data_IF_938238934269
#
_entry.id   IF_938238934269
#
_cell.length_a   1.000
_cell.length_b   1.000
_cell.length_c   1.000
_cell.angle_alpha   90.00
_cell.angle_beta   90.00
_cell.angle_gamma   90.00
#
_symmetry.space_group_name_H-M   'P 1'
#
loop_
_entity.id
_entity.type
_entity.pdbx_description
1 polymer ?
#
# COMPACT_ATOMS: atom_id res chain seq x y z
N UNK A 1 21.28 12.99 30.05
CA UNK A 1 20.32 12.36 30.27
C UNK A 1 19.55 13.08 28.76
N UNK A 2 19.74 13.11 27.62
CA UNK A 2 18.60 13.60 26.72
C UNK A 2 17.59 12.85 26.56
N UNK A 3 16.15 13.47 26.87
CA UNK A 3 14.96 12.87 26.17
C UNK A 3 14.65 12.60 24.85
N UNK A 4 14.60 11.25 24.17
CA UNK A 4 14.17 10.92 22.66
C UNK A 4 13.28 11.91 21.75
N UNK A 5 13.47 12.88 21.37
CA UNK A 5 12.45 13.59 20.24
C UNK A 5 11.66 13.52 19.36
N UNK A 6 11.87 11.33 19.03
CA UNK A 6 11.11 11.62 17.77
C UNK A 6 9.49 10.93 17.98
N UNK A 7 8.92 10.64 19.44
CA UNK A 7 7.79 10.09 19.44
C UNK A 7 6.98 11.27 19.63
N UNK A 8 7.10 12.41 19.64
CA UNK A 8 6.02 13.86 19.98
C UNK A 8 5.83 13.95 18.48
N UNK A 9 6.37 13.99 17.09
CA UNK A 9 5.98 14.10 16.13
C UNK A 9 5.70 12.98 15.67
N UNK A 10 5.61 11.88 15.36
CA UNK A 10 4.16 11.11 15.10
C UNK A 10 3.32 10.75 15.93
N UNK A 11 2.96 11.49 17.24
CA UNK A 11 1.94 11.77 17.72
C UNK A 11 1.06 12.79 17.96
N UNK A 12 1.89 13.61 16.97
CA UNK A 12 1.35 15.17 16.42
C UNK A 12 0.47 14.62 14.86
N UNK A 13 1.09 13.88 14.26
CA UNK A 13 0.73 13.44 12.78
C UNK A 13 -0.76 12.52 12.86
N UNK A 14 -0.47 11.79 13.81
CA UNK A 14 -1.53 10.62 14.53
C UNK A 14 -2.63 11.86 15.33
N UNK A 15 -2.42 12.36 15.72
CA UNK A 15 -3.70 13.44 15.80
C UNK A 15 -4.23 14.52 15.00
N UNK A 16 -3.54 14.92 14.14
CA UNK A 16 -3.84 15.39 13.25
C UNK A 16 -4.81 14.77 12.01
N UNK A 17 -4.34 13.30 12.26
CA UNK A 17 -5.10 12.60 11.10
C UNK A 17 -6.32 12.10 11.59
N UNK A 18 -6.47 11.78 12.93
CA UNK A 18 -7.52 11.68 14.16
C UNK A 18 -9.20 13.03 13.95
N UNK A 19 -8.59 14.34 13.91
CA UNK A 19 -9.22 15.30 12.96
C UNK A 19 -10.05 15.11 11.91
N UNK A 20 -9.39 14.92 10.61
CA UNK A 20 -9.31 14.68 9.51
C UNK A 20 -10.65 13.87 9.30
N UNK A 21 -10.04 12.69 9.85
CA UNK A 21 -10.75 11.45 9.72
C UNK A 21 -11.41 11.07 10.59
N UNK A 22 -12.75 10.86 10.75
CA UNK A 22 -13.29 10.46 11.91
C UNK A 22 -13.01 9.00 11.90
N UNK A 23 -12.15 7.93 12.60
CA UNK A 23 -10.93 6.75 12.55
C UNK A 23 -11.65 6.35 13.51
N UNK A 24 -13.28 5.35 13.64
CA UNK A 24 -13.65 4.27 14.24
C UNK A 24 -12.00 3.31 14.23
N UNK A 25 -11.46 3.30 15.53
CA UNK A 25 -10.37 2.21 16.62
C UNK A 25 -9.09 2.51 15.54
N UNK A 26 -8.40 2.76 16.88
CA UNK A 26 -7.07 2.73 16.56
C UNK A 26 -5.97 1.35 17.23
N UNK A 27 -4.94 1.02 16.28
CA UNK A 27 -3.99 -0.19 17.12
C UNK A 27 -3.11 -0.03 18.03
N UNK A 28 -3.07 -1.06 19.17
CA UNK A 28 -1.92 -0.73 20.17
C UNK A 28 -1.08 -0.87 19.83
N UNK A 29 0.04 -0.27 20.57
CA UNK A 29 1.40 -0.65 20.94
C UNK A 29 2.62 -1.33 20.09
N UNK A 30 2.08 -2.54 20.21
CA UNK A 30 2.66 -3.71 19.86
C UNK A 30 3.05 -4.26 18.40
N UNK A 31 2.09 -3.34 17.44
CA UNK A 31 2.32 -3.43 16.08
C UNK A 31 3.45 -3.26 15.39
N UNK A 32 4.00 -2.08 16.27
CA UNK A 32 5.15 -1.16 15.48
C UNK A 32 6.03 -2.01 15.41
N UNK A 33 6.60 -3.18 15.49
CA UNK A 33 8.16 -3.52 15.00
C UNK A 33 8.27 -4.17 13.99
N UNK A 34 7.09 -5.04 13.58
CA UNK A 34 7.44 -6.01 12.28
C UNK A 34 6.58 -5.55 11.20
N UNK A 35 6.27 -4.37 11.27
CA UNK A 35 5.79 -3.28 10.42
C UNK A 35 6.94 -2.31 9.94
N UNK A 36 7.43 -1.52 10.81
CA UNK A 36 8.29 -0.67 10.40
C UNK A 36 9.42 -1.11 9.09
N UNK A 37 9.95 -2.69 9.01
CA UNK A 37 10.83 -2.81 8.76
C UNK A 37 10.28 -3.27 6.93
N UNK A 38 8.87 -3.68 6.78
CA UNK A 38 8.41 -4.34 5.40
C UNK A 38 8.21 -2.43 5.04
N UNK A 39 7.72 -1.91 5.52
CA UNK A 39 7.87 -0.08 5.46
C UNK A 39 8.49 0.62 4.87
N UNK A 40 9.51 -0.20 5.43
CA UNK A 40 11.12 0.98 4.83
C UNK A 40 11.10 0.08 3.57
N UNK A 41 10.91 -1.28 3.43
CA UNK A 41 10.96 -1.96 2.21
C UNK A 41 10.34 -1.24 1.17
N UNK A 42 8.94 -0.61 1.26
CA UNK A 42 8.15 -0.20 0.34
C UNK A 42 8.89 1.64 -0.20
N UNK A 43 9.26 1.67 0.47
CA UNK A 43 9.74 3.51 0.34
C UNK A 43 11.03 3.48 -0.17
N UNK A 44 11.98 2.33 0.28
CA UNK A 44 13.29 2.01 -0.61
C UNK A 44 12.65 1.71 -2.22
N UNK A 45 11.89 1.04 -1.86
CA UNK A 45 11.24 -0.15 -3.30
C UNK A 45 10.97 1.39 -4.21
N UNK A 46 10.14 2.03 -4.12
CA UNK A 46 9.63 3.63 -5.31
C UNK A 46 10.42 4.68 -5.00
N UNK A 47 10.86 4.85 -4.20
CA UNK A 47 11.81 6.44 -3.85
C UNK A 47 12.97 5.92 -3.48
N UNK A 48 13.27 5.06 -2.52
CA UNK A 48 14.59 5.37 -2.09
C UNK A 48 15.96 4.38 -2.37
N UNK A 49 15.64 3.24 -3.58
CA UNK A 49 17.03 2.53 -4.42
C UNK A 49 17.22 3.62 -4.97
N UNK A 50 17.35 4.51 -5.70
CA UNK A 50 17.95 4.89 -6.62
C UNK A 50 18.74 6.29 -5.61
N UNK A 51 18.13 7.02 -5.11
CA UNK A 51 18.68 8.32 -4.32
C UNK A 51 19.69 7.59 -3.47
N UNK A 52 19.53 7.13 -2.65
CA UNK A 52 20.46 6.23 -0.97
C UNK A 52 21.69 5.43 -1.94
N UNK A 53 21.48 4.59 -2.91
CA UNK A 53 22.42 3.92 -3.51
C UNK A 53 23.49 5.04 -4.76
N UNK A 54 23.06 5.88 -4.97
CA UNK A 54 23.46 6.70 -6.51
C UNK A 54 24.21 8.10 -5.51
N UNK A 55 24.29 8.40 -4.32
CA UNK A 55 25.10 9.19 -3.17
C UNK A 55 26.25 9.17 -2.96
N UNK A 56 26.41 7.68 -2.64
CA UNK A 56 27.56 6.92 -2.97
C UNK A 56 28.05 6.19 -4.07
N UNK A 57 27.43 6.24 -4.90
CA UNK A 57 27.77 6.19 -6.67
C UNK A 57 29.09 6.81 -7.14
N UNK A 58 30.42 6.58 -6.84
CA UNK A 58 31.53 7.36 -7.50
C UNK A 58 31.42 6.69 -8.84
N UNK A 59 30.41 5.87 -9.74
CA UNK A 59 30.63 5.87 -11.19
C UNK A 59 29.15 6.91 -11.61
N UNK A 60 28.60 7.76 -10.48
CA UNK A 60 27.53 7.93 -11.16
C UNK A 60 28.13 9.85 -12.23
N UNK A 61 27.45 9.41 -13.73
CA UNK A 61 28.06 10.88 -14.16
C UNK A 61 26.87 12.41 -14.01
N UNK A 62 27.66 13.10 -13.41
CA UNK A 62 27.41 14.39 -13.16
C UNK A 62 27.82 15.59 -13.73
N UNK A 63 26.54 15.79 -14.43
CA UNK A 63 26.62 16.76 -15.83
C UNK A 63 27.04 18.01 -15.27
N UNK A 64 28.31 18.86 -16.23
CA UNK A 64 28.75 19.99 -15.76
C UNK A 64 28.36 21.44 -15.23
N UNK A 65 26.69 20.97 -16.12
CA UNK A 65 25.40 22.01 -15.50
C UNK A 65 25.39 21.89 -14.43
N UNK A 66 25.07 20.95 -13.78
CA UNK A 66 24.83 20.53 -12.53
C UNK A 66 25.69 21.02 -11.51
N UNK A 67 26.91 20.75 -11.60
CA UNK A 67 28.27 21.00 -10.89
C UNK A 67 27.97 22.64 -10.22
N UNK A 68 27.77 23.08 -11.61
CA UNK A 68 27.73 24.54 -11.56
C UNK A 68 26.78 25.02 -10.97
N UNK A 69 25.48 24.63 -11.18
CA UNK A 69 24.11 25.55 -10.41
C UNK A 69 24.61 25.09 -8.93
N UNK A 70 24.64 23.99 -8.11
CA UNK A 70 25.00 23.16 -7.46
C UNK A 70 26.19 24.32 -6.58
N UNK A 71 27.25 24.77 -6.90
CA UNK A 71 28.33 26.00 -6.83
C UNK A 71 27.34 27.26 -6.41
N UNK A 72 26.95 27.49 -7.78
CA UNK A 72 25.86 28.92 -7.39
C UNK A 72 24.90 29.07 -6.44
N UNK A 73 24.07 27.88 -6.29
CA UNK A 73 23.74 27.34 -4.81
C UNK A 73 23.96 27.69 -3.78
N UNK A 74 25.55 27.24 -3.02
CA UNK A 74 25.86 27.15 -2.60
C UNK A 74 26.70 28.69 -1.94
N UNK A 75 27.03 29.33 -2.68
CA UNK A 75 27.53 30.58 -3.51
C UNK A 75 26.20 31.85 -2.72
N UNK A 76 25.00 31.14 -3.13
CA UNK A 76 23.63 32.45 -2.68
C UNK A 76 23.80 32.46 -1.46
N UNK A 77 23.19 30.63 -0.76
CA UNK A 77 22.94 30.43 0.46
C UNK A 77 23.97 31.28 1.60
N UNK A 78 24.93 31.23 1.38
CA UNK A 78 26.24 31.41 2.05
C UNK A 78 26.46 32.80 2.17
N UNK A 79 25.45 34.03 1.48
CA UNK A 79 25.62 35.14 1.83
C UNK A 79 24.81 35.62 3.10
N UNK A 80 25.58 36.30 3.74
CA UNK A 80 25.06 36.93 5.00
C UNK A 80 23.88 37.91 4.25
N UNK A 81 22.54 37.94 4.30
CA UNK A 81 20.92 38.55 4.18
C UNK A 81 20.41 38.91 5.23
N UNK A 82 19.98 40.10 4.95
CA UNK A 82 19.70 41.46 6.10
C UNK A 82 17.96 40.76 6.09
N UNK A 83 17.67 40.80 5.19
CA UNK A 83 16.22 40.23 4.92
C UNK A 83 16.14 38.88 4.18
N UNK A 84 14.94 38.13 4.75
CA UNK A 84 14.43 36.69 4.81
C UNK A 84 13.75 36.49 3.13
N UNK A 85 13.09 37.75 2.81
CA UNK A 85 12.74 37.55 1.93
C UNK A 85 13.40 37.39 0.67
N UNK A 86 14.66 38.23 0.41
CA UNK A 86 15.94 38.60 -0.21
C UNK A 86 16.45 37.32 -0.22
N UNK A 87 16.36 35.84 0.09
CA UNK A 87 17.16 35.24 0.06
C UNK A 87 16.29 33.79 -0.45
N UNK A 88 15.17 33.37 -0.24
CA UNK A 88 14.04 32.91 -0.83
C UNK A 88 13.55 32.91 -2.11
N UNK A 89 13.86 33.64 -2.91
CA UNK A 89 13.70 33.75 -4.31
C UNK A 89 15.08 33.45 -5.51
N UNK A 90 15.74 34.00 -5.43
CA UNK A 90 16.64 32.91 -5.58
C UNK A 90 17.47 31.78 -5.44
N UNK A 91 17.51 31.41 -4.20
CA UNK A 91 17.38 30.23 -3.73
C UNK A 91 16.40 29.51 -4.40
N UNK A 92 15.05 29.12 -4.90
CA UNK A 92 14.24 28.76 -5.55
C UNK A 92 13.99 29.09 -6.74
N UNK A 93 14.87 29.75 -7.73
CA UNK A 93 14.76 29.62 -8.84
C UNK A 93 16.05 28.73 -9.22
N UNK A 94 17.47 28.46 -8.48
CA UNK A 94 17.89 27.70 -8.77
C UNK A 94 17.92 25.95 -8.29
N UNK A 95 16.93 25.85 -7.46
CA UNK A 95 16.53 24.54 -6.79
C UNK A 95 15.55 24.07 -8.24
N UNK A 96 14.73 24.86 -8.97
CA UNK A 96 14.06 24.65 -9.57
C UNK A 96 15.27 24.44 -10.99
N UNK A 97 16.12 25.16 -11.54
CA UNK A 97 16.78 24.75 -12.48
C UNK A 97 17.43 23.42 -12.12
N UNK A 98 17.96 23.00 -10.64
CA UNK A 98 18.94 21.91 -10.67
C UNK A 98 17.75 20.60 -10.50
N UNK A 99 16.76 21.30 -10.23
CA UNK A 99 15.51 19.70 -10.47
C UNK A 99 14.69 19.64 -11.87
N UNK A 100 15.27 20.59 -12.71
CA UNK A 100 14.60 20.47 -13.56
C UNK A 100 13.17 20.67 -14.03
N UNK A 101 12.87 21.21 -13.02
CA UNK A 101 10.76 21.62 -12.45
C UNK A 101 10.98 22.80 -12.87
N UNK A 102 9.92 23.10 -13.77
CA UNK A 102 9.86 24.68 -13.99
C UNK A 102 8.89 25.35 -12.94
N UNK A 103 8.16 24.72 -12.21
CA UNK A 103 7.13 25.97 -11.74
C UNK A 103 6.81 25.13 -10.13
N UNK A 104 7.11 25.57 -8.99
CA UNK A 104 6.75 25.35 -7.76
C UNK A 104 5.64 26.42 -7.10
N UNK A 105 4.41 25.80 -6.82
CA UNK A 105 3.71 26.42 -6.72
C UNK A 105 3.34 26.70 -4.98
N UNK A 106 2.62 27.81 -4.45
CA UNK A 106 2.43 27.66 -2.58
C UNK A 106 1.16 26.75 -2.58
N UNK A 107 1.68 26.20 -2.01
CA UNK A 107 0.35 25.06 -1.54
C UNK A 107 -0.79 25.85 -0.42
N UNK A 108 -0.34 26.77 0.10
CA UNK A 108 -1.63 27.72 0.65
C UNK A 108 -1.42 28.92 0.67
N UNK A 109 -1.81 29.59 -0.33
CA UNK A 109 -2.11 31.37 -0.23
C UNK A 109 -2.35 31.53 0.99
N UNK A 110 -3.54 31.51 1.69
CA UNK A 110 -4.15 31.93 3.02
C UNK A 110 -3.51 31.70 4.26
N UNK A 111 -3.07 30.50 4.28
CA UNK A 111 -2.31 30.64 6.17
C UNK A 111 -0.47 30.02 5.60
N UNK A 112 -0.49 30.23 7.44
CA UNK A 112 1.25 30.39 7.31
C UNK A 112 2.49 29.42 7.18
N UNK A 113 1.96 28.85 6.20
CA UNK A 113 2.96 28.07 5.57
C UNK A 113 3.83 27.89 4.36
N UNK A 114 4.76 27.90 4.74
CA UNK A 114 6.09 28.37 3.44
C UNK A 114 6.77 26.77 2.64
N UNK A 115 5.57 26.20 2.59
CA UNK A 115 5.63 25.15 2.32
C UNK A 115 5.19 25.02 0.38
N UNK A 116 6.29 25.02 -0.60
CA UNK A 116 5.61 25.21 -2.01
C UNK A 116 5.41 23.09 -2.41
N UNK A 117 4.90 23.14 -3.78
CA UNK A 117 4.98 21.80 -3.90
C UNK A 117 5.16 21.90 -5.90
N UNK A 118 5.58 20.94 -6.43
CA UNK A 118 6.26 21.03 -7.74
C UNK A 118 4.74 19.48 -8.06
N UNK A 119 4.20 19.78 -8.93
CA UNK A 119 2.84 18.90 -9.20
C UNK A 119 3.14 18.52 -10.54
N UNK A 120 3.37 16.97 -10.52
CA UNK A 120 3.19 16.26 -12.37
C UNK A 120 1.94 16.56 -12.50
N UNK A 121 1.93 16.93 -13.91
CA UNK A 121 0.60 16.96 -14.66
C UNK A 121 0.66 15.70 -15.84
N UNK A 122 -0.24 14.60 -15.70
CA UNK A 122 -0.50 13.35 -16.07
C UNK A 122 -1.18 13.82 -17.42
N UNK A 123 -1.16 12.52 -18.02
CA UNK A 123 -1.59 12.31 -19.67
C UNK A 123 -3.42 12.09 -19.80
N UNK A 124 -3.53 11.70 -18.40
CA UNK A 124 -4.79 10.82 -18.49
C UNK A 124 -5.02 10.89 -16.54
N UNK A 125 -6.64 10.79 -16.17
CA UNK A 125 -6.60 11.09 -15.14
C UNK A 125 -6.46 10.22 -13.92
N UNK A 126 -6.45 10.29 -12.76
CA UNK A 126 -6.13 11.71 -12.46
C UNK A 126 -5.28 12.48 -12.87
N UNK A 127 -5.40 13.94 -12.61
CA UNK A 127 -4.49 14.80 -13.71
C UNK A 127 -3.44 15.18 -13.37
N UNK A 128 -3.43 15.30 -11.72
CA UNK A 128 -2.35 15.97 -10.88
C UNK A 128 -1.53 15.62 -9.67
N UNK A 129 -0.39 15.19 -9.61
CA UNK A 129 -0.10 14.10 -8.92
C UNK A 129 0.94 15.05 -7.83
N UNK A 130 1.22 15.29 -6.60
CA UNK A 130 2.30 15.75 -5.48
C UNK A 130 3.38 15.56 -6.21
N UNK A 131 4.33 15.25 -6.96
CA UNK A 131 6.02 15.10 -7.28
C UNK A 131 6.73 15.26 -5.74
N UNK A 132 7.07 16.97 -5.62
CA UNK A 132 7.99 17.40 -4.75
C UNK A 132 7.51 18.31 -3.87
N UNK A 133 7.50 17.78 -2.07
CA UNK A 133 7.06 19.30 -1.59
C UNK A 133 8.43 19.78 -0.98
N UNK A 134 8.86 21.76 -1.04
CA UNK A 134 9.60 22.24 -0.94
C UNK A 134 9.40 23.13 0.38
N UNK A 135 10.05 23.12 1.38
CA UNK A 135 9.93 24.19 2.63
C UNK A 135 11.28 24.55 2.93
N UNK A 136 10.98 25.96 2.37
CA UNK A 136 12.43 26.99 3.05
C UNK A 136 11.88 27.61 4.11
N UNK A 137 13.07 27.83 4.72
CA UNK A 137 12.96 28.85 6.06
C UNK A 137 14.20 28.84 6.30
N UNK A 138 14.20 30.04 7.10
CA UNK A 138 15.29 31.31 7.75
C UNK A 138 16.75 30.06 7.52
N UNK A 139 16.21 29.87 8.84
CA UNK A 139 17.35 29.14 9.54
C UNK A 139 17.17 27.24 10.32
N UNK A 140 17.80 26.53 10.65
CA UNK A 140 17.54 25.15 11.35
C UNK A 140 16.62 24.96 12.80
N UNK A 141 15.41 25.17 12.77
CA UNK A 141 14.59 25.04 14.21
C UNK A 141 14.06 26.37 14.22
N UNK A 142 14.44 27.35 13.50
CA UNK A 142 13.29 28.55 13.21
C UNK A 142 12.04 28.61 12.77
N UNK A 143 10.98 28.21 13.45
CA UNK A 143 9.30 28.25 13.32
C UNK A 143 9.33 27.16 13.39
N UNK A 144 9.82 26.23 13.73
CA UNK A 144 9.73 24.76 13.98
C UNK A 144 10.69 23.88 12.76
N UNK A 145 10.72 22.55 12.72
CA UNK A 145 11.85 22.18 12.02
C UNK A 145 10.80 21.64 10.35
N UNK A 146 11.87 21.95 9.59
CA UNK A 146 11.39 22.19 7.88
C UNK A 146 10.66 20.86 7.44
N UNK A 147 11.32 19.56 7.57
CA UNK A 147 11.22 17.98 7.26
C UNK A 147 9.86 17.98 8.03
N UNK A 148 9.69 18.06 9.12
CA UNK A 148 8.25 17.92 10.04
C UNK A 148 7.29 18.90 9.19
N UNK A 149 7.88 19.56 8.78
CA UNK A 149 6.62 20.86 8.76
C UNK A 149 5.87 20.48 7.16
N UNK A 150 7.16 19.66 6.46
CA UNK A 150 6.92 18.81 5.03
C UNK A 150 5.74 17.68 4.87
N UNK A 151 6.26 17.35 6.08
CA UNK A 151 5.69 15.94 5.69
C UNK A 151 4.31 15.99 6.43
N UNK A 152 3.98 17.00 7.11
CA UNK A 152 2.73 17.97 7.97
C UNK A 152 1.75 18.49 6.21
N UNK A 153 2.60 18.69 5.38
CA UNK A 153 2.07 19.50 4.11
C UNK A 153 1.36 18.12 2.83
N UNK A 154 2.73 17.39 3.37
CA UNK A 154 2.21 15.95 2.43
C UNK A 154 1.13 15.32 2.63
N UNK A 155 0.75 14.99 4.22
CA UNK A 155 -0.32 14.11 4.37
C UNK A 155 -1.44 15.54 4.34
N UNK A 156 -1.73 16.76 4.76
CA UNK A 156 -2.32 18.13 4.03
C UNK A 156 -2.97 17.45 2.67
N UNK A 157 -2.01 17.96 1.85
CA UNK A 157 -2.21 17.90 0.59
C UNK A 157 -3.28 16.46 0.04
N UNK A 158 -2.37 15.61 0.70
CA UNK A 158 -3.05 14.23 -0.16
C UNK A 158 -4.35 13.79 0.53
N UNK A 159 -4.59 14.04 1.98
CA UNK A 159 -5.65 14.02 2.60
C UNK A 159 -7.19 14.71 2.45
N UNK A 160 -6.69 16.22 1.85
CA UNK A 160 -7.75 17.44 1.09
C UNK A 160 -9.19 16.83 0.55
N UNK A 161 -10.34 16.79 0.63
CA UNK A 161 -11.24 16.54 0.06
C UNK A 161 -10.91 17.10 -1.35
N UNK A 162 -10.66 16.21 -2.47
CA UNK A 162 -10.89 16.04 -3.39
C UNK A 162 -11.18 14.70 -4.32
N UNK A 163 -11.66 15.00 -5.17
CA UNK A 163 -12.12 13.85 -6.35
C UNK A 163 -10.91 12.94 -6.92
N UNK A 164 -9.69 14.08 -7.36
CA UNK A 164 -8.87 13.79 -7.99
C UNK A 164 -7.90 13.13 -6.73
N UNK A 165 -7.82 13.48 -5.66
CA UNK A 165 -7.05 12.84 -4.68
C UNK A 165 -7.17 11.35 -4.16
N UNK A 166 -8.81 11.53 -4.02
CA UNK A 166 -9.44 10.10 -4.11
C UNK A 166 -8.97 8.99 -4.90
N UNK A 167 -9.30 9.32 -6.38
CA UNK A 167 -8.82 8.47 -7.64
C UNK A 167 -7.13 8.13 -6.95
N UNK A 168 -6.50 9.19 -6.49
CA UNK A 168 -5.02 8.46 -6.95
C UNK A 168 -4.62 7.90 -5.38
N UNK A 169 -5.49 7.74 -4.24
CA UNK A 169 -5.41 6.88 -3.11
C UNK A 169 -5.91 5.14 -3.66
N UNK A 170 -6.98 5.34 -4.34
CA UNK A 170 -7.13 3.93 -5.17
C UNK A 170 -6.05 3.29 -6.40
N UNK A 171 -5.44 4.19 -6.72
CA UNK A 171 -4.24 4.03 -8.32
C UNK A 171 -2.98 3.81 -7.89
N UNK A 172 -2.87 4.49 -6.11
CA UNK A 172 -1.42 4.23 -5.94
C UNK A 172 -1.03 4.64 -4.45
N UNK A 173 0.24 4.64 -3.98
CA UNK A 173 0.94 4.86 -2.75
C UNK A 173 0.92 6.61 -2.59
N UNK A 174 0.61 7.18 -3.34
CA UNK A 174 0.91 8.48 -3.57
C UNK A 174 2.27 8.77 -3.07
N UNK A 175 3.38 8.60 -3.87
CA UNK A 175 4.84 8.40 -3.66
C UNK A 175 5.27 10.26 -4.01
N UNK A 176 6.02 10.65 -2.53
CA UNK A 176 6.62 12.29 -2.99
C UNK A 176 7.39 12.66 -2.63
N UNK A 177 8.40 13.08 -2.92
CA UNK A 177 9.87 13.76 -1.97
C UNK A 177 9.77 14.72 -1.03
N UNK A 178 10.23 15.01 -0.21
CA UNK A 178 10.18 16.13 0.65
C UNK A 178 11.37 16.88 0.73
N UNK A 179 11.75 18.15 0.53
CA UNK A 179 13.18 18.73 0.08
C UNK A 179 13.05 20.13 1.23
N UNK A 180 13.75 20.22 2.24
CA UNK A 180 14.07 21.12 3.55
C UNK A 180 15.43 21.66 3.12
N UNK A 181 15.00 22.94 3.07
CA UNK A 181 16.20 23.60 3.01
C UNK A 181 15.97 24.69 4.41
N UNK A 182 17.25 24.99 5.51
CA UNK A 182 17.03 25.53 6.44
C UNK A 182 18.52 26.31 6.33
N UNK A 183 18.48 27.86 5.86
CA UNK A 183 19.91 28.25 6.13
C UNK A 183 20.70 27.74 5.48
N UNK A 184 21.73 27.05 5.65
CA UNK A 184 22.75 26.42 5.22
C UNK A 184 22.41 24.78 4.85
N UNK A 185 21.71 24.22 5.06
CA UNK A 185 21.26 23.12 5.59
C UNK A 185 20.02 22.90 4.97
N UNK A 186 20.02 21.32 4.02
CA UNK A 186 19.49 20.44 3.38
C UNK A 186 19.30 19.18 3.61
N UNK A 187 17.82 18.92 4.06
CA UNK A 187 17.76 17.41 3.94
C UNK A 187 16.62 16.95 3.08
N UNK A 188 16.71 15.83 2.73
CA UNK A 188 15.62 14.90 1.60
C UNK A 188 15.27 13.79 2.23
N UNK A 189 13.96 14.09 1.86
CA UNK A 189 12.83 12.53 2.64
C UNK A 189 12.05 11.70 1.44
N UNK A 190 11.83 10.95 1.73
CA UNK A 190 10.55 9.83 0.83
C UNK A 190 9.62 9.89 1.52
N UNK A 191 8.24 10.12 0.99
CA UNK A 191 6.85 9.98 1.47
C UNK A 191 5.79 9.27 0.85
N UNK A 192 5.33 8.19 1.28
CA UNK A 192 4.34 7.46 0.87
C UNK A 192 3.24 7.65 1.65
N UNK A 193 2.20 7.29 1.17
CA UNK A 193 0.67 6.90 1.74
C UNK A 193 -0.16 6.06 1.59
N UNK A 194 0.04 5.01 2.72
CA UNK A 194 -1.13 3.70 2.92
C UNK A 194 -2.34 4.05 3.99
N UNK A 195 -2.58 3.24 4.82
CA UNK A 195 -3.32 3.74 5.66
C UNK A 195 -3.11 5.14 6.54
N UNK A 196 -2.21 5.30 6.58
CA UNK A 196 -1.47 6.29 7.93
C UNK A 196 0.41 7.09 6.79
N UNK A 197 0.12 8.81 6.60
CA UNK A 197 1.19 8.99 5.99
C UNK A 197 3.10 7.93 6.47
N UNK A 198 3.58 7.73 6.07
CA UNK A 198 4.75 7.12 6.13
C UNK A 198 6.12 8.40 5.69
N UNK A 199 6.79 8.70 6.59
CA UNK A 199 8.07 9.58 5.75
C UNK A 199 9.13 9.30 6.17
N UNK A 200 10.11 9.08 5.45
CA UNK A 200 11.50 8.65 5.87
C UNK A 200 12.69 9.36 5.42
N UNK A 201 13.77 9.85 6.25
CA UNK A 201 14.80 10.74 5.45
C UNK A 201 15.51 9.55 4.79
N UNK A 202 15.88 9.90 3.77
CA UNK A 202 16.70 9.63 2.55
C UNK A 202 17.88 10.05 2.73
N UNK A 203 17.86 11.43 3.33
CA UNK A 203 19.73 11.82 3.79
C UNK A 203 19.99 12.21 4.68
N UNK A 204 20.83 12.63 5.34
CA UNK A 204 21.34 13.35 7.05
C UNK A 204 20.98 14.88 6.17
N UNK A 205 21.39 15.66 7.35
CA UNK A 205 21.18 17.13 7.10
C UNK A 205 22.41 17.51 6.26
N UNK A 206 22.58 17.87 4.78
CA UNK A 206 23.30 18.22 4.10
C UNK A 206 24.29 19.68 4.57
N UNK A 207 25.04 20.41 4.86
CA UNK A 207 25.80 21.15 4.66
C UNK A 207 25.87 22.09 3.21
N UNK A 208 25.47 23.13 2.57
CA UNK A 208 25.23 23.91 1.56
C UNK A 208 26.42 24.91 1.90
N UNK A 209 26.56 25.38 2.90
CA UNK A 209 27.51 26.60 3.27
C UNK A 209 28.80 26.37 2.40
N UNK A 210 29.69 27.62 2.53
CA UNK A 210 30.93 27.49 1.59
C UNK A 210 31.92 27.32 2.67
N UNK A 211 32.97 26.63 2.46
CA UNK A 211 34.18 26.54 3.18
C UNK A 211 34.96 27.47 2.44
N UNK A 212 36.20 27.89 3.80
CA UNK A 212 36.76 29.30 3.68
C UNK A 212 38.18 28.42 2.56
N UNK A 213 38.17 27.43 2.61
CA UNK A 213 39.15 26.78 1.52
C UNK A 213 38.82 25.92 0.54
N UNK A 214 39.02 25.99 -1.09
CA UNK A 214 38.74 25.69 -2.15
C UNK A 214 38.38 23.66 -2.06
N UNK A 215 36.65 23.21 -1.70
CA UNK A 215 36.63 22.37 -1.17
C UNK A 215 35.83 22.01 -2.42
N UNK A 216 36.56 21.62 -3.31
CA UNK A 216 35.96 20.89 -4.73
C UNK A 216 34.77 19.85 -4.72
N UNK A 217 35.30 19.09 -3.57
CA UNK A 217 35.22 17.59 -3.23
C UNK A 217 33.91 17.48 -2.76
N UNK A 218 33.34 18.47 -1.95
CA UNK A 218 32.14 18.91 -0.79
C UNK A 218 30.63 19.46 -2.24
N UNK A 219 31.67 20.22 -3.10
CA UNK A 219 30.50 20.86 -4.60
C UNK A 219 29.75 19.80 -4.87
N UNK A 220 31.07 18.63 -4.88
CA UNK A 220 30.90 17.88 -6.25
C UNK A 220 30.14 16.71 -5.67
N UNK A 221 30.43 16.31 -4.13
CA UNK A 221 29.19 15.55 -3.25
C UNK A 221 27.78 15.88 -3.28
N UNK A 222 27.55 16.95 -3.21
CA UNK A 222 26.42 17.87 -3.21
C UNK A 222 25.61 17.89 -4.75
N UNK A 223 26.42 18.23 -5.70
CA UNK A 223 26.11 17.74 -7.42
C UNK A 223 25.64 16.29 -7.68
N UNK A 224 26.31 15.74 -7.05
CA UNK A 224 26.15 14.30 -7.14
C UNK A 224 24.92 13.89 -6.18
N UNK A 225 24.51 14.36 -5.38
CA UNK A 225 23.33 14.51 -4.15
C UNK A 225 21.90 14.77 -5.43
N UNK A 226 22.29 15.96 -5.81
CA UNK A 226 21.27 16.94 -6.61
C UNK A 226 21.05 16.10 -8.25
N UNK A 227 21.95 15.50 -8.20
CA UNK A 227 21.92 14.73 -9.90
C UNK A 227 21.15 13.60 -9.40
N UNK A 228 21.87 12.80 -8.52
CA UNK A 228 20.68 12.00 -8.37
C UNK A 228 18.80 11.73 -7.90
N UNK A 229 18.74 12.96 -6.87
CA UNK A 229 17.33 13.62 -6.43
C UNK A 229 17.07 13.83 -8.13
N UNK A 230 17.68 14.17 -9.11
CA UNK A 230 16.44 14.82 -10.33
C UNK A 230 16.02 13.94 -10.88
N UNK A 231 17.32 12.67 -11.16
CA UNK A 231 17.14 11.66 -11.58
C UNK A 231 16.03 10.26 -10.93
N UNK A 232 15.56 10.77 -9.71
CA UNK A 232 14.68 10.25 -9.05
C UNK A 232 13.52 10.83 -9.11
N UNK A 233 13.33 12.28 -9.48
CA UNK A 233 12.35 12.94 -9.49
C UNK A 233 11.59 12.72 -11.18
N UNK A 234 12.55 12.59 -12.06
CA UNK A 234 12.51 11.89 -13.74
C UNK A 234 11.49 10.26 -13.56
N UNK A 235 12.10 9.66 -12.79
CA UNK A 235 11.90 8.78 -12.34
C UNK A 235 10.34 8.60 -11.92
N UNK A 236 10.32 9.28 -10.77
CA UNK A 236 8.77 9.28 -10.27
C UNK A 236 7.20 10.08 -10.96
N UNK A 237 8.18 11.18 -11.74
CA UNK A 237 6.77 11.33 -12.79
C UNK A 237 6.36 10.76 -13.99
N UNK A 238 7.71 9.74 -14.31
CA UNK A 238 7.14 8.58 -14.98
C UNK A 238 6.10 7.54 -14.24
N UNK A 239 6.89 7.30 -13.38
CA UNK A 239 5.70 6.21 -12.45
C UNK A 239 4.58 6.82 -12.46
N UNK A 240 4.29 8.40 -11.95
CA UNK A 240 2.92 8.83 -12.29
C UNK A 240 1.95 8.88 -13.50
N UNK A 241 2.97 8.95 -14.84
CA UNK A 241 2.57 8.95 -15.97
C UNK A 241 1.84 7.39 -15.99
N UNK A 242 2.68 6.64 -15.81
CA UNK A 242 2.01 5.33 -15.79
C UNK A 242 1.73 4.58 -14.89
N UNK A 243 1.15 5.10 -13.96
CA UNK A 243 0.26 4.80 -12.82
C UNK A 243 -0.02 3.03 -13.01
N UNK A 244 1.31 2.36 -11.55
CA UNK A 244 0.77 0.92 -12.09
C UNK A 244 -0.50 0.74 -11.02
N UNK A 245 -1.97 0.28 -11.34
CA UNK A 245 -3.07 -0.26 -10.86
C UNK A 245 -2.74 -0.77 -9.46
N UNK A 246 -2.56 -0.32 -8.41
CA UNK A 246 -1.83 -0.51 -6.88
C UNK A 246 -2.51 -1.63 -6.44
N UNK A 247 -3.47 -2.09 -6.98
CA UNK A 247 -4.28 -3.74 -6.41
C UNK A 247 -3.66 -4.78 -7.06
N UNK A 248 -2.78 -4.50 -7.95
CA UNK A 248 -2.17 -5.75 -8.45
C UNK A 248 -1.10 -6.06 -8.24
N UNK A 249 -0.71 -7.66 -7.46
CA UNK A 249 0.78 -7.86 -6.90
C UNK A 249 1.55 -8.00 -8.33
N UNK A 250 3.12 -8.12 -7.99
CA UNK A 250 4.17 -8.22 -9.14
C UNK A 250 3.88 -10.19 -9.66
N UNK A 251 2.96 -10.86 -9.02
CA UNK A 251 2.90 -12.09 -8.79
C UNK A 251 1.77 -12.51 -9.92
N UNK A 252 2.30 -13.22 -11.29
CA UNK A 252 1.61 -13.11 -12.53
C UNK A 252 1.90 -14.96 -12.69
N UNK A 253 2.25 -15.62 -12.34
CA UNK A 253 2.49 -17.50 -12.47
C UNK A 253 2.28 -17.89 -11.35
N UNK A 254 2.29 -19.06 -11.27
CA UNK A 254 2.13 -20.56 -10.18
C UNK A 254 2.59 -21.53 -11.02
N UNK A 255 3.31 -22.51 -10.47
CA UNK A 255 3.71 -23.73 -11.02
C UNK A 255 2.50 -24.88 -10.08
N UNK A 256 2.08 -25.27 -11.21
CA UNK A 256 0.76 -26.34 -10.69
C UNK A 256 1.36 -28.10 -10.57
N UNK A 257 2.40 -28.07 -10.56
CA UNK A 257 3.58 -29.17 -10.33
C UNK A 257 3.84 -29.79 -11.55
N UNK A 258 3.21 -29.29 -12.53
CA UNK A 258 3.69 -30.16 -14.08
C UNK A 258 4.31 -28.91 -14.84
N UNK A 259 3.81 -27.54 -14.52
CA UNK A 259 3.72 -26.56 -15.84
C UNK A 259 4.07 -25.16 -15.12
N UNK A 260 4.50 -23.82 -15.14
CA UNK A 260 4.06 -22.69 -14.75
C UNK A 260 3.05 -22.22 -15.64
N UNK A 261 2.18 -21.61 -15.01
CA UNK A 261 0.92 -21.13 -15.39
C UNK A 261 0.34 -19.76 -14.68
N UNK A 262 0.63 -19.11 -16.26
CA UNK A 262 0.25 -17.75 -16.15
C UNK A 262 -0.48 -16.96 -16.51
N UNK A 263 -0.89 -15.53 -15.54
CA UNK A 263 -2.14 -14.90 -15.71
C UNK A 263 -1.94 -13.92 -15.30
N UNK A 264 -2.64 -12.90 -15.83
CA UNK A 264 -2.95 -11.40 -16.66
C UNK A 264 -3.93 -10.82 -14.98
N UNK A 265 -3.97 -10.03 -13.99
CA UNK A 265 -4.96 -9.39 -13.34
C UNK A 265 -6.11 -8.81 -14.34
N UNK A 266 -7.38 -8.87 -13.54
CA UNK A 266 -8.54 -8.73 -14.72
C UNK A 266 -8.83 -6.87 -13.92
N UNK A 267 -9.17 -7.03 -12.20
CA UNK A 267 -10.10 -6.42 -11.50
C UNK A 267 -9.61 -6.50 -9.94
N UNK A 268 -9.56 -6.39 -8.83
CA UNK A 268 -9.69 -5.90 -7.66
C UNK A 268 -10.90 -6.77 -6.98
N UNK A 269 -11.66 -7.82 -6.23
CA UNK A 269 -12.80 -8.60 -6.04
C UNK A 269 -13.14 -7.91 -4.88
N UNK A 270 -11.95 -7.16 -4.29
CA UNK A 270 -12.49 -5.99 -2.68
C UNK A 270 -12.32 -5.01 -3.18
N UNK A 271 -13.11 -3.90 -2.51
CA UNK A 271 -12.75 -2.89 -2.26
C UNK A 271 -11.97 -2.16 -1.30
N UNK A 272 -11.38 -2.77 -0.70
CA UNK A 272 -10.69 -2.25 0.98
C UNK A 272 -9.12 -2.30 0.80
N UNK A 273 -8.94 -1.81 1.47
CA UNK A 273 -7.32 -0.76 1.57
C UNK A 273 -6.24 -2.14 1.58
N UNK A 274 -6.78 -3.59 2.35
CA UNK A 274 -6.36 -4.57 2.42
C UNK A 274 -6.50 -5.92 1.07
N UNK A 275 -6.80 -5.67 -0.46
CA UNK A 275 -7.51 -6.40 -1.46
C UNK A 275 -6.43 -7.82 -1.20
N UNK A 276 -7.12 -8.56 -0.56
CA UNK A 276 -6.14 -10.12 -0.85
C UNK A 276 -6.96 -10.81 -2.39
N UNK A 277 -8.28 -10.63 -2.74
CA UNK A 277 -8.54 -10.91 -4.20
C UNK A 277 -8.24 -10.50 -5.29
N UNK A 278 -8.61 -11.21 -6.09
CA UNK A 278 -8.10 -10.45 -7.35
C UNK A 278 -8.65 -11.86 -9.09
N UNK A 279 -9.51 -10.62 -9.38
CA UNK A 279 -9.94 -11.47 -10.90
C UNK A 279 -8.91 -11.23 -11.19
N UNK A 280 -8.34 -12.53 -12.48
CA UNK A 280 -7.51 -12.91 -13.35
C UNK A 280 -7.91 -13.73 -14.51
N UNK A 281 -7.13 -13.51 -15.51
CA UNK A 281 -7.70 -14.30 -16.74
C UNK A 281 -6.31 -15.15 -17.08
N UNK A 282 -6.22 -16.07 -17.27
CA UNK A 282 -5.47 -17.33 -17.99
C UNK A 282 -4.74 -17.10 -18.95
N UNK A 283 -3.42 -17.37 -19.51
CA UNK A 283 -2.78 -17.16 -20.54
C UNK A 283 -3.60 -18.32 -21.98
N UNK A 284 -3.22 -17.81 -22.97
CA UNK A 284 -4.39 -18.32 -24.39
C UNK A 284 -3.97 -20.15 -24.35
N UNK A 285 -3.10 -20.41 -23.99
CA UNK A 285 -2.65 -22.06 -23.65
C UNK A 285 -4.01 -22.38 -22.23
N UNK A 286 -4.39 -21.68 -21.98
CA UNK A 286 -5.28 -22.45 -20.76
C UNK A 286 -6.79 -21.74 -21.01
N UNK A 287 -7.29 -21.83 -22.78
CA UNK A 287 -8.47 -21.11 -22.84
C UNK A 287 -8.97 -19.91 -22.48
N UNK A 288 -8.18 -19.29 -21.95
CA UNK A 288 -9.01 -17.55 -21.55
C UNK A 288 -9.61 -17.95 -20.30
N UNK A 289 -9.53 -18.95 -19.68
CA UNK A 289 -10.36 -19.03 -18.82
C UNK A 289 -9.78 -17.49 -17.48
N UNK A 290 -11.16 -17.11 -16.97
CA UNK A 290 -11.39 -16.53 -15.73
C UNK A 290 -10.77 -17.25 -14.49
N UNK A 291 -10.13 -16.73 -13.52
CA UNK A 291 -9.84 -17.16 -12.00
C UNK A 291 -9.92 -16.44 -11.50
N UNK A 292 -9.92 -16.43 -10.02
CA UNK A 292 -9.72 -15.79 -8.98
C UNK A 292 -8.45 -16.26 -8.39
N UNK A 293 -7.31 -15.30 -7.80
CA UNK A 293 -6.13 -15.46 -7.21
C UNK A 293 -6.50 -14.72 -5.74
N UNK A 294 -6.35 -15.36 -4.76
CA UNK A 294 -6.31 -15.19 -3.70
C UNK A 294 -4.91 -15.24 -2.90
N UNK A 295 -4.48 -13.92 -1.83
CA UNK A 295 -3.30 -14.44 -1.00
C UNK A 295 -3.42 -14.53 0.12
N UNK A 296 -3.63 -15.89 1.36
CA UNK A 296 -4.01 -16.19 2.63
C UNK A 296 -2.33 -16.49 3.28
N UNK A 297 -3.19 -16.81 4.54
CA UNK A 297 -2.04 -16.95 5.66
C UNK A 297 -1.87 -18.43 5.52
N UNK A 298 -3.34 -19.02 5.57
CA UNK A 298 -3.84 -20.18 6.05
C UNK A 298 -5.24 -20.66 4.74
N UNK A 299 -5.49 -21.73 4.07
CA UNK A 299 -6.42 -22.18 3.80
C UNK A 299 -6.34 -23.88 3.98
N UNK A 300 -8.10 -24.27 3.91
CA UNK A 300 -8.30 -25.26 3.38
C UNK A 300 -8.56 -26.02 2.66
N UNK A 301 -7.50 -26.13 1.91
CA UNK A 301 -7.26 -26.67 0.43
C UNK A 301 -8.28 -28.20 0.50
N UNK A 302 -8.07 -28.75 1.60
CA UNK A 302 -8.58 -30.40 1.25
C UNK A 302 -10.27 -30.00 1.71
N UNK A 303 -10.85 -29.66 2.18
CA UNK A 303 -11.67 -29.43 2.36
C UNK A 303 -12.66 -28.92 1.38
N UNK A 304 -11.67 -27.68 0.40
CA UNK A 304 -12.05 -27.29 -0.76
C UNK A 304 -12.29 -27.93 -1.75
N UNK A 305 -11.25 -28.96 -1.90
CA UNK A 305 -11.58 -29.80 -2.93
C UNK A 305 -12.27 -31.00 -2.79
N UNK A 306 -12.55 -31.45 -1.57
CA UNK A 306 -13.83 -32.17 -0.90
C UNK A 306 -14.94 -31.83 -1.63
N UNK A 307 -15.12 -30.74 -1.28
CA UNK A 307 -16.51 -29.87 -1.79
C UNK A 307 -16.59 -29.86 -2.90
N UNK A 308 -15.50 -29.35 -3.91
CA UNK A 308 -15.52 -29.27 -5.06
C UNK A 308 -15.95 -30.46 -5.89
N UNK A 309 -15.32 -31.50 -5.74
CA UNK A 309 -15.46 -32.80 -6.18
C UNK A 309 -17.27 -33.00 -6.52
N UNK A 310 -17.76 -32.76 -5.12
CA UNK A 310 -19.28 -32.96 -4.79
C UNK A 310 -20.10 -31.64 -5.70
N UNK A 311 -19.34 -30.66 -6.22
CA UNK A 311 -20.41 -29.50 -7.09
C UNK A 311 -20.80 -28.58 -6.12
N UNK A 312 -20.35 -28.34 -5.11
CA UNK A 312 -20.61 -27.45 -3.91
C UNK A 312 -19.80 -26.91 -3.86
N UNK A 313 -18.70 -26.61 -4.11
CA UNK A 313 -17.86 -25.43 -4.37
C UNK A 313 -16.66 -25.22 -5.72
N UNK A 314 -16.05 -24.16 -5.90
CA UNK A 314 -15.09 -23.61 -7.43
C UNK A 314 -13.98 -24.73 -7.48
N UNK A 315 -14.01 -25.15 -8.66
CA UNK A 315 -12.86 -26.07 -9.01
C UNK A 315 -11.24 -24.85 -8.50
N UNK A 316 -10.36 -25.54 -7.52
CA UNK A 316 -9.44 -25.47 -6.70
C UNK A 316 -8.15 -25.85 -8.09
N UNK A 317 -7.51 -24.68 -8.97
CA UNK A 317 -6.40 -25.17 -9.32
C UNK A 317 -5.25 -25.22 -8.84
N UNK A 318 -4.85 -24.12 -7.88
CA UNK A 318 -3.69 -23.99 -7.24
C UNK A 318 -4.03 -23.56 -5.49
N UNK A 319 -3.00 -24.48 -5.07
CA UNK A 319 -3.26 -23.85 -3.46
C UNK A 319 -1.28 -23.81 -3.04
N UNK A 320 -0.81 -23.45 -2.54
CA UNK A 320 0.81 -23.11 -2.46
C UNK A 320 1.30 -21.67 -2.33
N UNK A 321 2.91 -22.00 -2.02
CA UNK A 321 3.20 -21.19 -1.55
C UNK A 321 3.94 -20.08 -3.05
N UNK A 322 3.87 -18.99 -2.86
CA UNK A 322 3.62 -17.45 -4.15
C UNK A 322 4.84 -17.85 -4.79
N UNK A 323 5.94 -18.06 -4.53
CA UNK A 323 7.63 -18.40 -4.86
C UNK A 323 8.06 -19.38 -4.59
N UNK A 324 8.66 -20.05 -6.04
CA UNK A 324 8.94 -21.59 -6.12
C UNK A 324 10.35 -21.60 -6.36
N UNK A 325 10.87 -20.10 -6.74
CA UNK A 325 12.03 -19.43 -7.31
C UNK A 325 12.85 -19.68 -6.65
N UNK A 326 12.30 -18.92 -5.19
CA UNK A 326 13.32 -18.80 -3.73
C UNK A 326 13.58 -16.80 -4.38
N UNK A 327 12.96 -16.18 -4.97
CA UNK A 327 13.61 -14.52 -5.55
C UNK A 327 12.64 -13.95 -4.57
N UNK A 328 11.93 -14.31 -3.57
CA UNK A 328 11.45 -13.39 -2.57
C UNK A 328 10.89 -13.88 -1.63
N UNK A 329 10.75 -13.57 -0.68
CA UNK A 329 10.07 -14.23 1.27
C UNK A 329 8.73 -13.23 1.19
N UNK A 330 7.75 -14.41 1.12
CA UNK A 330 6.05 -13.62 1.61
C UNK A 330 5.91 -14.21 2.90
N UNK A 331 6.73 -15.10 3.63
CA UNK A 331 6.57 -15.29 5.27
C UNK A 331 5.54 -16.78 4.95
N UNK A 332 4.78 -16.65 5.86
CA UNK A 332 3.71 -17.56 5.54
C UNK A 332 2.52 -17.41 5.07
N UNK A 333 2.72 -16.50 3.99
CA UNK A 333 1.32 -16.61 2.91
C UNK A 333 1.73 -17.44 1.65
N UNK A 334 0.38 -17.83 1.87
CA UNK A 334 -0.13 -18.75 0.10
C UNK A 334 -0.46 -18.10 -0.89
N UNK A 335 -0.51 -18.57 -2.54
CA UNK A 335 -1.28 -18.32 -3.26
C UNK A 335 -2.39 -19.49 -3.42
N UNK A 336 -3.67 -18.79 -3.45
CA UNK A 336 -4.94 -19.68 -3.93
C UNK A 336 -5.36 -19.18 -5.29
N UNK A 337 -5.42 -20.04 -5.96
CA UNK A 337 -6.46 -19.87 -7.58
C UNK A 337 -7.29 -20.84 -7.70
N UNK A 338 -8.30 -20.62 -7.93
CA UNK A 338 -9.73 -20.81 -8.02
C UNK A 338 -10.49 -20.63 -9.43
N UNK A 339 -11.02 -21.38 -9.90
CA UNK A 339 -12.14 -21.00 -10.50
C UNK A 339 -13.39 -19.58 -10.35
N UNK A 340 -13.32 -18.66 -11.82
CA UNK A 340 -14.46 -17.71 -10.90
C UNK A 340 -15.57 -18.28 -11.36
N UNK A 341 -16.52 -17.69 -10.53
CA UNK A 341 -17.99 -17.97 -10.52
C UNK A 341 -19.07 -17.01 -10.98
N UNK A 342 -19.25 -17.68 -12.35
CA UNK A 342 -20.42 -16.31 -13.11
C UNK A 342 -21.83 -16.82 -11.80
N UNK A 343 -21.96 -15.61 -10.78
CA UNK A 343 -23.45 -15.80 -10.46
C UNK A 343 -23.80 -14.55 -9.28
N UNK A 344 -24.48 -14.79 -7.99
CA UNK A 344 -24.88 -13.74 -7.28
C UNK A 344 -24.14 -14.31 -5.70
N UNK A 345 -23.85 -13.53 -5.09
CA UNK A 345 -23.50 -13.47 -3.28
C UNK A 345 -25.35 -13.90 -3.48
N UNK A 346 -25.27 -14.64 -1.76
CA UNK A 346 -26.74 -14.48 -1.28
C UNK A 346 -27.48 -13.75 -0.38
N UNK A 347 -26.10 -12.97 -0.10
CA UNK A 347 -25.90 -11.49 0.99
C UNK A 347 -26.88 -10.49 -0.36
N UNK A 348 -26.86 -10.63 -0.97
CA UNK A 348 -26.60 -9.34 -1.83
C UNK A 348 -28.24 -9.94 -2.86
N UNK A 349 -28.55 -11.29 -2.75
CA UNK A 349 -29.97 -11.83 -3.47
C UNK A 349 -31.16 -11.83 -1.94
N UNK A 350 -30.73 -11.87 -1.01
CA UNK A 350 -31.56 -11.56 -0.21
C UNK A 350 -31.51 -10.97 1.24
N UNK A 351 -32.50 -10.18 0.88
CA UNK A 351 -31.75 -8.79 2.39
C UNK A 351 -32.77 -9.66 4.05
N UNK A 352 -32.63 -10.52 4.01
CA UNK A 352 -32.89 -11.25 5.15
C UNK A 352 -32.66 -12.93 5.18
N UNK A 353 -33.57 -13.71 5.74
CA UNK A 353 -33.51 -15.19 5.65
C UNK A 353 -33.73 -15.93 4.62
N UNK A 354 -32.52 -17.16 4.46
CA UNK A 354 -32.77 -17.30 3.03
C UNK A 354 -33.88 -18.74 3.00
N UNK A 355 -34.21 -18.93 1.63
CA UNK A 355 -35.11 -20.11 1.29
C UNK A 355 -35.01 -21.40 1.88
N UNK A 356 -35.56 -21.77 2.86
CA UNK A 356 -35.25 -23.15 3.46
C UNK A 356 -34.66 -23.81 2.39
N UNK A 357 -35.11 -24.35 1.38
CA UNK A 357 -34.51 -25.22 0.31
C UNK A 357 -32.75 -24.97 0.54
N UNK A 358 -32.70 -23.97 0.38
CA UNK A 358 -31.29 -23.72 0.22
C UNK A 358 -30.25 -23.74 1.25
N UNK A 359 -31.41 -23.34 2.63
CA UNK A 359 -30.40 -23.79 4.01
C UNK A 359 -30.28 -25.27 3.95
N UNK A 360 -31.19 -26.10 3.35
CA UNK A 360 -31.35 -27.52 3.54
C UNK A 360 -29.89 -27.84 2.43
N UNK A 361 -29.56 -27.46 1.81
CA UNK A 361 -28.71 -27.84 0.65
C UNK A 361 -27.15 -27.43 1.36
N UNK A 362 -27.37 -25.95 1.78
CA UNK A 362 -26.11 -25.54 2.66
C UNK A 362 -25.60 -27.11 3.40
N UNK A 363 -26.45 -26.57 4.47
CA UNK A 363 -26.50 -27.87 5.55
C UNK A 363 -25.97 -28.76 5.36
N UNK A 364 -26.63 -29.33 3.55
CA UNK A 364 -25.94 -30.65 2.94
C UNK A 364 -24.95 -30.87 2.45
N UNK A 365 -24.34 -29.42 2.01
CA UNK A 365 -22.84 -29.88 1.92
C UNK A 365 -22.17 -29.30 3.00
N UNK A 366 -21.96 -28.86 4.20
CA UNK A 366 -21.53 -28.83 5.75
C UNK A 366 -21.36 -30.03 5.95
N UNK A 367 -22.30 -30.66 5.92
CA UNK A 367 -22.46 -32.12 6.46
C UNK A 367 -21.43 -33.60 5.67
N UNK A 368 -21.12 -33.03 4.65
CA UNK A 368 -20.46 -33.50 3.00
C UNK A 368 -18.75 -33.36 4.17
N UNK A 369 -18.61 -31.91 4.30
CA UNK A 369 -17.46 -31.86 5.38
C UNK A 369 -17.14 -32.25 6.54
N UNK A 370 -18.35 -32.29 7.54
CA UNK A 370 -18.51 -33.30 8.86
C UNK A 370 -17.99 -34.85 8.70
N UNK A 371 -18.59 -35.34 7.87
CA UNK A 371 -18.53 -36.51 7.37
C UNK A 371 -17.17 -37.01 7.32
N UNK A 372 -16.67 -36.10 6.95
CA UNK A 372 -14.72 -36.22 6.60
C UNK A 372 -14.00 -35.46 7.81
N UNK A 373 -14.67 -35.51 9.23
CA UNK A 373 -14.04 -34.65 10.09
C UNK A 373 -13.49 -33.16 9.55
N UNK A 374 -14.16 -32.66 8.95
CA UNK A 374 -13.57 -31.05 8.35
C UNK A 374 -14.97 -29.89 9.01
N UNK A 375 -14.12 -29.25 9.25
CA UNK A 375 -14.92 -27.65 9.73
C UNK A 375 -14.56 -26.55 8.68
N UNK A 376 -15.85 -25.75 7.80
CA UNK A 376 -15.52 -24.78 7.40
C UNK A 376 -15.42 -23.61 7.93
N UNK A 377 -15.87 -23.63 8.95
CA UNK A 377 -16.16 -22.41 10.08
C UNK A 377 -16.26 -20.86 9.64
N UNK A 378 -16.77 -20.63 8.45
CA UNK A 378 -17.08 -18.94 7.89
C UNK A 378 -17.99 -19.54 6.98
N UNK A 379 -19.25 -20.48 7.77
CA UNK A 379 -20.63 -20.27 7.01
C UNK A 379 -21.24 -19.06 7.34
N UNK A 380 -21.54 -18.06 5.94
CA UNK A 380 -22.36 -16.71 5.88
C UNK A 380 -23.00 -16.61 4.64
N UNK A 381 -23.75 -15.88 4.66
CA UNK A 381 -24.68 -15.33 2.94
C UNK A 381 -23.48 -14.93 1.85
N UNK A 382 -22.65 -13.83 2.81
CA UNK A 382 -21.26 -13.59 1.83
C UNK A 382 -20.66 -14.71 0.92
N UNK A 383 -20.47 -15.85 1.85
CA UNK A 383 -19.35 -16.73 1.45
C UNK A 383 -20.15 -17.96 0.50
N UNK A 384 -21.79 -17.59 0.09
CA UNK A 384 -22.25 -18.72 -0.52
C UNK A 384 -22.81 -17.99 -2.07
N UNK A 385 -22.26 -18.56 -2.84
CA UNK A 385 -22.73 -18.40 -3.86
C UNK A 385 -23.87 -18.66 -4.92
N UNK A 386 -24.38 -18.44 -5.92
CA UNK A 386 -25.74 -19.00 -6.24
C UNK A 386 -25.15 -19.03 -7.75
N UNK A 387 -24.76 -19.64 -8.77
CA UNK A 387 -24.26 -19.67 -9.93
C UNK A 387 -25.41 -19.53 -11.03
N UNK A 388 -25.26 -18.88 -11.79
CA UNK A 388 -26.69 -18.84 -13.30
C UNK A 388 -26.60 -19.85 -13.89
N UNK A 389 -27.83 -20.10 -13.68
CA UNK A 389 -28.58 -21.06 -14.71
C UNK A 389 -30.24 -21.70 -14.50
N UNK A 390 -29.81 -22.38 -15.68
CA UNK A 390 -31.70 -23.28 -14.98
C UNK A 390 -31.27 -24.06 -14.36
N UNK A 391 -32.54 -24.38 -13.23
CA UNK A 391 -33.06 -24.89 -11.80
C UNK A 391 -32.40 -24.86 -10.64
N UNK A 392 -32.60 -25.91 -9.73
CA UNK A 392 -32.73 -25.81 -8.31
C UNK A 392 -31.84 -24.63 -7.57
N UNK A 393 -31.92 -23.48 -7.00
CA UNK A 393 -30.70 -22.69 -6.29
C UNK A 393 -29.56 -23.37 -5.23
N UNK A 394 -30.18 -24.47 -4.25
CA UNK A 394 -29.71 -25.30 -4.14
C UNK A 394 -28.44 -26.54 -4.86
N UNK A 395 -29.34 -26.96 -6.14
CA UNK A 395 -28.50 -26.94 -6.65
C UNK A 395 -27.51 -26.68 -7.36
N UNK A 396 -27.15 -24.88 -7.78
CA UNK A 396 -26.52 -24.00 -7.94
C UNK A 396 -25.62 -23.49 -7.18
N UNK A 397 -25.76 -23.70 -5.78
CA UNK A 397 -24.78 -23.36 -4.96
C UNK A 397 -23.69 -23.74 -4.31
N UNK A 398 -22.57 -22.55 -4.00
CA UNK A 398 -21.23 -22.95 -4.28
C UNK A 398 -20.70 -22.17 -2.47
N UNK A 399 -20.21 -22.79 -2.30
CA UNK A 399 -19.33 -21.80 -0.80
C UNK A 399 -17.91 -21.84 -1.34
N UNK A 400 -17.43 -20.53 -1.41
CA UNK A 400 -16.51 -19.81 -1.78
C UNK A 400 -15.59 -19.90 -0.70
N UNK A 401 -15.47 -19.21 0.48
CA UNK A 401 -14.49 -19.30 1.24
C UNK A 401 -14.13 -20.25 2.22
N UNK A 402 -12.71 -20.36 2.28
CA UNK A 402 -12.37 -21.87 2.89
C UNK A 402 -10.74 -21.36 3.84
N UNK A 403 -10.73 -19.95 4.08
CA UNK A 403 -9.34 -19.48 4.66
C UNK A 403 -9.44 -20.20 6.22
N UNK A 404 -10.65 -20.46 6.89
CA UNK A 404 -10.88 -20.74 8.26
C UNK A 404 -10.85 -22.62 8.56
N UNK A 405 -10.92 -23.10 7.15
CA UNK A 405 -11.71 -24.28 6.74
C UNK A 405 -10.34 -25.63 7.34
N UNK A 406 -10.64 -26.46 7.69
CA UNK A 406 -9.48 -27.63 8.17
C UNK A 406 -10.19 -28.84 8.74
N UNK A 407 -9.34 -29.55 9.10
CA UNK A 407 -9.48 -30.62 10.14
C UNK A 407 -10.68 -30.23 11.64
N UNK A 408 -11.48 -30.78 12.16
CA UNK A 408 -11.59 -30.69 13.38
C UNK A 408 -11.17 -30.57 14.30
N UNK A 409 -10.36 -29.83 15.40
CA UNK A 409 -9.70 -29.97 16.53
C UNK A 409 -8.34 -29.33 16.50
N UNK A 410 -7.86 -29.11 14.83
CA UNK A 410 -6.69 -28.56 14.37
C UNK A 410 -6.61 -27.39 13.68
N UNK A 411 -8.11 -26.57 13.87
CA UNK A 411 -7.75 -25.31 13.22
C UNK A 411 -8.72 -24.51 14.26
N UNK A 412 -8.12 -23.14 13.97
CA UNK A 412 -8.69 -21.77 15.39
C UNK A 412 -8.75 -21.03 14.50
N UNK A 413 -9.99 -19.98 14.96
CA UNK A 413 -10.34 -18.73 14.68
C UNK A 413 -8.94 -17.78 14.43
N UNK A 414 -9.03 -16.71 13.91
CA UNK A 414 -8.20 -15.92 14.06
C UNK A 414 -8.44 -15.08 15.28
N UNK A 415 -6.93 -14.06 15.86
CA UNK A 415 -7.40 -13.18 17.08
C UNK A 415 -7.81 -12.15 16.77
N UNK A 416 -8.74 -11.89 15.73
CA UNK A 416 -9.42 -10.73 15.94
C UNK A 416 -10.93 -10.68 14.99
N UNK A 417 -11.87 -11.44 15.02
CA UNK A 417 -12.89 -12.09 15.04
C UNK A 417 -13.61 -10.80 15.02
N UNK A 418 -14.59 -10.42 13.49
CA UNK A 418 -15.84 -9.15 13.74
C UNK A 418 -16.66 -9.54 15.22
N UNK A 419 -16.99 -8.54 15.66
CA UNK A 419 -18.04 -8.64 16.48
C UNK A 419 -19.70 -9.72 15.92
N UNK A 420 -19.66 -9.28 14.85
CA UNK A 420 -21.12 -9.95 13.95
C UNK A 420 -20.87 -11.77 14.64
N UNK A 421 -19.45 -11.93 14.66
CA UNK A 421 -19.38 -13.54 14.30
C UNK A 421 -19.49 -14.11 16.17
N UNK A 422 -18.59 -12.93 16.59
CA UNK A 422 -17.97 -13.34 18.34
C UNK A 422 -19.84 -13.48 18.77
N UNK A 423 -20.78 -12.49 18.73
CA UNK A 423 -22.01 -12.12 19.26
C UNK A 423 -22.40 -12.95 19.20
N UNK A 424 -23.16 -13.01 17.30
CA UNK A 424 -24.33 -14.79 16.69
C UNK A 424 -24.48 -15.88 17.19
N UNK A 425 -22.77 -16.05 17.32
CA UNK A 425 -22.23 -17.54 17.49
C UNK A 425 -21.67 -17.94 19.00
N UNK A 426 -21.40 -17.06 19.65
CA UNK A 426 -20.90 -16.87 20.44
C UNK A 426 -19.27 -17.34 20.75
N UNK A 427 -18.94 -17.36 19.75
CA UNK A 427 -17.05 -17.55 19.58
C UNK A 427 -16.46 -16.84 20.16
N UNK A 428 -15.20 -16.97 20.38
CA UNK A 428 -13.80 -16.07 20.90
C UNK A 428 -12.93 -16.57 20.10
N UNK A 429 -12.42 -15.21 19.79
CA UNK A 429 -10.62 -14.96 19.06
C UNK A 429 -10.05 -16.79 19.78
N UNK A 430 -9.16 -17.01 18.54
CA UNK A 430 -9.00 -18.22 18.77
C UNK A 430 -9.16 -19.62 19.56
N UNK A 431 -10.28 -19.65 19.22
CA UNK A 431 -11.14 -20.50 19.64
C UNK A 431 -11.25 -22.05 19.09
N UNK A 432 -11.20 -23.01 19.02
CA UNK A 432 -11.37 -23.71 18.10
C UNK A 432 -12.61 -24.20 17.16
N UNK A 433 -11.92 -24.13 16.14
CA UNK A 433 -13.66 -24.54 15.38
C UNK A 433 -14.17 -25.70 15.42
N UNK A 434 -15.65 -26.06 15.84
CA UNK A 434 -16.02 -26.90 15.82
C UNK A 434 -17.23 -27.04 15.07
N UNK A 435 -18.13 -28.51 14.48
CA UNK A 435 -19.08 -28.90 14.20
C UNK A 435 -20.28 -27.94 14.33
N UNK A 436 -20.22 -28.14 15.56
CA UNK A 436 -21.22 -27.24 16.50
C UNK A 436 -21.73 -25.31 16.07
N UNK A 437 -20.07 -24.79 15.90
CA UNK A 437 -19.67 -23.39 15.25
C UNK A 437 -20.83 -23.39 13.86
N UNK A 438 -20.59 -24.54 13.02
CA UNK A 438 -20.78 -24.53 11.54
C UNK A 438 -22.42 -24.92 11.46
N UNK A 439 -22.72 -25.26 12.43
CA UNK A 439 -24.40 -25.96 12.06
C UNK A 439 -25.23 -25.02 12.93
N UNK A 440 -24.79 -23.80 14.08
CA UNK A 440 -25.22 -22.66 14.50
C UNK A 440 -24.68 -21.49 13.13
N UNK A 441 -24.36 -21.69 12.40
CA UNK A 441 -23.94 -20.17 11.45
C UNK A 441 -24.91 -21.04 9.96
N UNK A 442 -25.32 -22.24 10.19
CA UNK A 442 -26.07 -22.74 9.07
C UNK A 442 -27.69 -22.42 9.73
N UNK A 443 -28.01 -22.30 10.77
CA UNK A 443 -28.93 -21.99 11.35
C UNK A 443 -29.33 -20.96 11.34
N UNK A 444 -28.51 -19.70 10.93
CA UNK A 444 -28.66 -18.39 10.85
C UNK A 444 -28.55 -17.43 10.08
N UNK A 445 -28.68 -18.48 8.68
CA UNK A 445 -28.99 -18.02 7.16
C UNK A 445 -30.11 -17.64 6.97
#
# INVERSE_FOLDING_TARGET
MFPTCDNHSQAALTALVAEIIPIERTPTLQEKTQGELAEQHDILEVLGKSVSADIHDDSLHVPAQVVQLTTELVRIVSQISPDESACQSPTRNILSQLLNSPVFQKLNPNKTNSAYILQFQRRSPPMVAAGVICVEKAELGWDGEGSIQGSFSYAQYWTQKDIQRERFFKACCCPSFIVSIAGLWIVILGAIFRTLPIVQRLTDYLWLGNSRANDDNHALRLACVFQSLRLAIDDLEKYYQDLPTRFFPDITEYNDGTKVVRFQYLQPLEVDEVCTMFLAKLDEAHGEEQVVVKFVQRYGAEAHRLLASKGKASALKYCGPISSNGKYWYGSLQMVVMEFLHGQAVAQKYEGSILETLCEAVRGAVQILHDQSFVPGDIRTPNIVIVDGAGDEGERMRIVDFDWAGEQGKVRYPMHLSDYIRNIYGVKDYDMITFQHDMQMVDAL
#
